data_IF_384222388459
#
_entry.id   IF_384222388459
#
_cell.length_a   1.000
_cell.length_b   1.000
_cell.length_c   1.000
_cell.angle_alpha   90.00
_cell.angle_beta   90.00
_cell.angle_gamma   90.00
#
_symmetry.space_group_name_H-M   'P 1'
#
loop_
_entity.id
_entity.type
_entity.pdbx_description
1 polymer ?
#
# COMPACT_ATOMS: atom_id res chain seq x y z
N UNK A 1 4.20 45.21 -9.94
CA UNK A 1 3.55 43.92 -10.72
C UNK A 1 5.05 42.61 -10.43
N UNK A 2 5.66 42.85 -9.88
CA UNK A 2 7.01 42.01 -9.14
C UNK A 2 6.91 41.60 -8.13
N UNK A 3 5.90 41.77 -7.88
CA UNK A 3 5.41 40.98 -5.86
C UNK A 3 4.50 39.65 -6.09
N UNK A 4 4.05 39.50 -6.82
CA UNK A 4 3.03 38.83 -7.39
C UNK A 4 3.90 37.02 -8.11
N UNK A 5 4.95 37.52 -9.00
CA UNK A 5 6.20 36.57 -9.29
C UNK A 5 6.49 35.88 -8.46
N UNK A 6 7.00 36.29 -7.39
CA UNK A 6 8.09 36.06 -5.92
C UNK A 6 7.04 35.21 -5.42
N UNK A 7 5.71 35.45 -5.22
CA UNK A 7 4.47 34.63 -4.34
C UNK A 7 4.44 33.30 -5.11
N UNK A 8 4.28 33.10 -6.35
CA UNK A 8 4.19 32.50 -7.42
C UNK A 8 5.24 31.51 -7.55
N UNK A 9 6.54 32.05 -7.27
CA UNK A 9 7.98 31.07 -7.19
C UNK A 9 8.38 30.93 -6.09
N UNK A 10 7.98 31.16 -5.28
CA UNK A 10 7.83 30.39 -3.47
C UNK A 10 7.71 29.07 -3.24
N UNK A 11 6.68 28.63 -4.19
CA UNK A 11 6.17 27.24 -4.18
C UNK A 11 6.80 25.92 -4.78
N UNK A 12 7.91 26.48 -5.37
CA UNK A 12 9.43 25.53 -6.02
C UNK A 12 10.38 25.44 -5.56
N UNK A 13 10.82 26.98 -5.03
CA UNK A 13 11.90 26.80 -4.00
C UNK A 13 12.02 26.43 -2.39
N UNK A 14 10.57 26.20 -2.05
CA UNK A 14 10.55 25.52 -0.71
C UNK A 14 11.13 24.13 -0.40
N UNK A 15 10.66 23.69 -1.51
CA UNK A 15 10.63 21.79 -1.56
C UNK A 15 12.70 21.73 -1.18
N UNK A 16 13.59 22.78 -2.08
CA UNK A 16 14.85 22.58 -2.14
C UNK A 16 15.45 22.48 -0.96
N UNK A 17 14.96 23.26 -0.55
CA UNK A 17 15.72 23.64 1.48
C UNK A 17 15.12 22.50 2.33
N UNK A 18 14.27 21.31 1.77
CA UNK A 18 13.11 20.71 3.03
C UNK A 18 13.74 18.68 2.54
N UNK A 19 13.53 18.06 3.36
CA UNK A 19 14.10 16.77 3.15
C UNK A 19 12.99 15.95 4.87
N UNK A 20 12.87 14.57 4.05
CA UNK A 20 12.23 13.36 5.06
C UNK A 20 13.60 12.31 5.63
N UNK A 21 13.74 13.02 7.05
CA UNK A 21 14.97 11.88 7.35
C UNK A 21 14.27 10.57 7.59
N UNK A 22 13.99 10.32 6.43
CA UNK A 22 14.02 8.76 6.38
C UNK A 22 14.59 7.48 7.20
N UNK A 23 15.99 7.91 7.28
CA UNK A 23 16.93 7.15 7.79
C UNK A 23 16.73 7.04 9.62
N UNK A 24 17.19 8.06 10.16
CA UNK A 24 17.40 8.65 11.65
C UNK A 24 16.42 9.34 12.80
N UNK A 25 14.78 9.59 11.57
CA UNK A 25 14.19 10.50 12.55
C UNK A 25 13.47 9.85 13.72
N UNK A 26 13.60 10.47 14.92
CA UNK A 26 13.01 10.19 16.04
C UNK A 26 11.58 11.07 16.52
N UNK A 27 10.78 9.94 17.14
CA UNK A 27 9.85 10.99 17.97
C UNK A 27 9.94 11.95 18.83
N UNK A 28 9.05 13.12 18.73
CA UNK A 28 9.48 14.05 19.52
C UNK A 28 8.28 13.69 20.22
N UNK A 29 8.17 13.98 21.78
CA UNK A 29 7.07 14.00 22.69
C UNK A 29 5.74 14.07 21.89
N UNK A 30 5.19 15.00 21.61
CA UNK A 30 4.15 15.38 20.67
C UNK A 30 3.68 14.16 19.74
N UNK A 31 4.56 13.61 19.13
CA UNK A 31 4.27 12.71 18.24
C UNK A 31 4.41 11.25 19.01
N UNK A 32 4.87 10.87 20.28
CA UNK A 32 5.11 9.56 21.12
C UNK A 32 3.97 9.01 20.75
N UNK A 33 2.89 9.21 21.56
CA UNK A 33 1.39 8.32 21.57
C UNK A 33 1.44 7.79 20.24
N UNK A 34 1.24 8.30 19.20
CA UNK A 34 1.00 7.68 17.89
C UNK A 34 1.88 7.13 17.40
N UNK A 35 2.77 7.34 17.49
CA UNK A 35 4.42 7.30 17.06
C UNK A 35 4.43 5.03 17.67
N UNK A 36 4.03 4.99 18.96
CA UNK A 36 4.02 3.95 19.84
C UNK A 36 3.47 3.09 19.21
N UNK A 37 1.37 3.18 18.98
CA UNK A 37 0.81 2.98 18.77
C UNK A 37 1.08 2.15 17.02
N UNK A 38 1.81 2.95 15.89
CA UNK A 38 1.87 2.31 14.80
C UNK A 38 3.01 1.45 14.33
N UNK A 39 4.13 2.42 15.77
CA UNK A 39 5.45 1.55 16.08
C UNK A 39 4.91 -0.15 16.06
N UNK A 40 4.35 -0.25 17.04
CA UNK A 40 3.60 -1.81 17.51
C UNK A 40 2.76 -2.23 16.66
N UNK A 41 2.44 -1.73 15.35
CA UNK A 41 2.04 -2.73 14.61
C UNK A 41 3.09 -2.90 13.13
N UNK A 42 3.43 -1.56 13.32
CA UNK A 42 4.69 -1.52 12.12
C UNK A 42 5.87 -3.20 12.67
N UNK A 43 6.23 -3.38 13.85
CA UNK A 43 7.14 -4.08 13.77
C UNK A 43 6.46 -5.80 13.43
N UNK A 44 5.13 -5.98 13.52
CA UNK A 44 5.02 -7.15 12.49
C UNK A 44 5.55 -7.48 11.25
N UNK A 45 5.31 -5.98 10.27
CA UNK A 45 5.56 -6.48 8.81
C UNK A 45 6.98 -7.14 8.31
N UNK A 46 7.79 -6.91 9.15
CA UNK A 46 8.62 -8.07 8.58
C UNK A 46 8.77 -9.10 8.40
N UNK A 47 8.20 -9.99 9.36
CA UNK A 47 7.58 -11.39 9.36
C UNK A 47 6.32 -11.19 8.60
N UNK A 48 5.37 -10.26 8.46
CA UNK A 48 4.40 -10.92 7.64
C UNK A 48 5.00 -10.86 5.80
N UNK A 49 5.55 -10.00 5.44
CA UNK A 49 6.79 -10.18 4.13
C UNK A 49 7.65 -11.45 4.29
N UNK A 50 8.40 -12.16 5.34
CA UNK A 50 8.68 -13.28 5.37
C UNK A 50 7.78 -14.37 5.08
N UNK A 51 6.56 -14.85 5.62
CA UNK A 51 6.15 -15.60 5.30
C UNK A 51 5.32 -15.86 3.99
N UNK A 52 4.43 -14.26 3.57
CA UNK A 52 4.32 -14.04 2.45
C UNK A 52 5.42 -14.85 1.28
N UNK A 53 6.76 -14.49 1.52
CA UNK A 53 7.61 -14.90 0.55
C UNK A 53 7.88 -16.14 0.25
N UNK A 54 7.42 -17.16 1.48
CA UNK A 54 7.68 -18.57 1.68
C UNK A 54 6.16 -18.93 1.02
N UNK A 55 5.40 -18.48 0.99
CA UNK A 55 4.05 -18.63 0.72
C UNK A 55 4.10 -19.91 -0.34
N UNK A 56 4.22 -21.62 -0.52
CA UNK A 56 4.31 -22.22 -1.46
C UNK A 56 2.96 -22.23 -2.37
N UNK A 57 1.92 -22.59 -1.73
CA UNK A 57 0.80 -23.04 -1.74
C UNK A 57 0.32 -24.69 -1.59
N UNK A 58 -0.85 -24.67 -1.69
CA UNK A 58 -0.69 -26.51 -1.46
C UNK A 58 -1.71 -26.97 -3.31
N UNK A 59 -0.76 -26.42 -4.48
CA UNK A 59 -1.53 -26.74 -5.33
C UNK A 59 -1.53 -28.32 -6.34
N UNK A 60 -0.57 -28.76 -5.71
CA UNK A 60 -0.26 -30.39 -6.17
C UNK A 60 -1.32 -31.24 -5.43
N UNK A 61 -1.35 -30.62 -4.08
CA UNK A 61 -2.53 -31.68 -3.34
C UNK A 61 -3.69 -31.51 -3.43
N UNK A 62 -4.06 -30.25 -3.95
CA UNK A 62 -5.23 -29.56 -4.60
C UNK A 62 -5.55 -29.94 -5.62
N UNK A 63 -4.86 -30.79 -6.99
CA UNK A 63 -4.91 -31.25 -7.81
C UNK A 63 -4.89 -32.72 -7.82
N UNK A 64 -4.65 -33.56 -6.87
CA UNK A 64 -4.63 -34.62 -6.26
C UNK A 64 -5.96 -35.15 -5.14
N UNK A 65 -6.06 -34.00 -4.47
CA UNK A 65 -7.44 -34.64 -4.06
C UNK A 65 -8.75 -34.15 -5.40
N UNK A 66 -8.86 -33.02 -6.29
CA UNK A 66 -9.94 -32.73 -7.15
C UNK A 66 -9.91 -34.17 -7.91
N UNK A 67 -8.72 -34.61 -8.30
CA UNK A 67 -8.78 -35.73 -9.33
C UNK A 67 -9.08 -37.05 -8.51
N UNK A 68 -9.29 -37.17 -7.33
CA UNK A 68 -9.45 -38.55 -6.18
C UNK A 68 -10.50 -37.64 -5.19
N UNK A 69 -12.26 -37.53 -5.82
CA UNK A 69 -13.42 -37.10 -4.84
C UNK A 69 -13.36 -38.39 -3.81
N UNK A 70 -13.24 -39.15 -4.29
CA UNK A 70 -14.19 -40.63 -3.09
C UNK A 70 -12.48 -40.61 -2.26
N UNK A 71 -11.87 -40.55 -2.33
CA UNK A 71 -10.60 -41.35 -1.29
C UNK A 71 -10.33 -39.75 -0.53
N UNK A 72 -10.83 -40.66 0.74
CA UNK A 72 -11.08 -39.55 2.03
C UNK A 72 -9.45 -39.48 2.80
N UNK A 73 -8.89 -40.10 2.66
CA UNK A 73 -7.35 -39.95 2.75
C UNK A 73 -6.48 -39.01 2.06
N UNK A 74 -6.95 -38.69 0.53
CA UNK A 74 -6.29 -37.61 -0.27
C UNK A 74 -7.11 -36.23 0.00
N UNK A 75 -8.37 -36.61 0.68
CA UNK A 75 -9.15 -34.88 0.87
C UNK A 75 -8.91 -34.56 2.35
N UNK A 76 -8.03 -35.54 3.16
CA UNK A 76 -7.86 -35.22 4.54
C UNK A 76 -6.58 -34.73 4.72
N UNK A 77 -5.47 -35.19 3.62
CA UNK A 77 -3.93 -34.96 3.80
C UNK A 77 -4.26 -33.14 2.88
N UNK A 78 -5.18 -32.93 1.85
CA UNK A 78 -5.30 -31.91 1.35
C UNK A 78 -5.21 -31.01 2.43
N UNK A 79 -6.47 -31.08 3.25
CA UNK A 79 -6.61 -30.53 4.22
C UNK A 79 -6.08 -30.04 5.30
N UNK A 80 -5.38 -30.91 6.05
CA UNK A 80 -4.19 -30.59 6.41
C UNK A 80 -2.77 -29.75 6.02
N UNK A 81 -2.91 -29.76 5.18
CA UNK A 81 -1.68 -28.79 4.28
C UNK A 81 -2.67 -26.99 3.80
N UNK A 82 -3.65 -27.58 3.28
CA UNK A 82 -4.13 -25.58 3.18
C UNK A 82 -4.84 -25.18 4.59
N UNK A 83 -5.15 -25.72 5.79
CA UNK A 83 -5.16 -24.92 6.87
C UNK A 83 -4.26 -23.89 7.46
N UNK A 84 -3.09 -24.28 7.72
CA UNK A 84 -2.14 -23.76 7.85
C UNK A 84 -1.83 -22.51 6.90
N UNK A 85 -1.65 -22.63 5.37
CA UNK A 85 -2.19 -21.47 4.89
C UNK A 85 -3.18 -20.92 4.66
N UNK A 86 -4.38 -21.27 4.99
CA UNK A 86 -5.28 -19.85 4.87
C UNK A 86 -5.27 -19.13 6.05
N UNK A 87 -5.12 -19.92 7.32
CA UNK A 87 -4.46 -19.10 8.51
C UNK A 87 -3.63 -18.08 8.14
N UNK A 88 -2.30 -18.29 7.76
CA UNK A 88 -1.45 -17.40 7.54
C UNK A 88 -2.32 -15.83 6.68
N UNK A 89 -3.33 -16.59 5.70
CA UNK A 89 -4.13 -15.42 4.67
C UNK A 89 -4.94 -15.22 5.85
N UNK A 90 -5.63 -15.74 6.42
CA UNK A 90 -6.48 -15.05 7.86
C UNK A 90 -6.05 -13.63 8.45
N UNK A 91 -4.27 -13.80 8.78
CA UNK A 91 -3.51 -13.16 9.41
C UNK A 91 -2.86 -11.69 8.37
N UNK A 92 -2.95 -12.02 7.47
CA UNK A 92 -2.43 -10.61 6.65
C UNK A 92 -3.14 -9.67 6.54
N UNK A 93 -4.68 -10.44 5.87
CA UNK A 93 -5.85 -9.93 5.81
C UNK A 93 -6.20 -8.89 6.94
N UNK A 94 -5.80 -9.54 8.55
CA UNK A 94 -6.38 -9.16 9.77
C UNK A 94 -5.21 -7.75 9.59
N UNK A 95 -3.78 -7.89 9.17
CA UNK A 95 -2.86 -7.07 9.34
C UNK A 95 -3.11 -5.74 8.28
N UNK A 96 -3.82 -5.79 7.48
CA UNK A 96 -4.79 -5.03 6.95
C UNK A 96 -5.71 -4.24 7.43
N UNK A 97 -6.50 -4.31 8.04
CA UNK A 97 -7.20 -3.96 8.72
C UNK A 97 -6.41 -3.11 10.11
N UNK A 98 -5.66 -3.15 10.38
CA UNK A 98 -4.63 -2.74 11.72
C UNK A 98 -3.93 -1.84 10.52
N UNK A 99 -3.22 -1.98 9.67
CA UNK A 99 -2.77 -0.53 8.52
C UNK A 99 -4.16 0.37 8.62
N UNK A 100 -5.01 0.00 7.84
CA UNK A 100 -6.02 0.83 7.58
C UNK A 100 -6.09 1.66 9.08
N UNK A 101 -6.29 1.83 10.31
CA UNK A 101 -6.05 2.05 11.55
C UNK A 101 -5.22 3.19 11.77
N UNK A 102 -4.36 2.80 11.63
CA UNK A 102 -2.15 3.08 11.52
C UNK A 102 -2.62 4.43 10.69
N UNK A 103 -2.98 4.30 9.25
CA UNK A 103 -2.82 5.37 8.36
C UNK A 103 -3.92 6.88 8.65
N UNK A 104 -5.34 6.46 8.98
CA UNK A 104 -5.78 6.99 9.58
C UNK A 104 -5.87 8.04 10.75
N UNK A 105 -4.97 7.52 11.81
CA UNK A 105 -4.10 7.87 12.93
C UNK A 105 -3.02 8.71 12.82
N UNK A 106 -2.26 8.57 11.58
CA UNK A 106 -1.52 9.32 10.93
C UNK A 106 -1.30 10.32 10.32
N UNK A 107 -2.66 10.31 9.86
CA UNK A 107 -3.17 11.57 8.64
C UNK A 107 -3.80 12.64 9.53
N UNK A 108 -4.61 12.10 10.55
CA UNK A 108 -4.91 13.15 11.84
C UNK A 108 -3.94 13.67 12.46
N UNK A 109 -3.02 13.00 12.68
CA UNK A 109 -1.67 13.62 13.27
C UNK A 109 -1.44 14.84 12.09
N UNK A 110 -1.11 14.48 11.12
CA UNK A 110 -0.22 15.02 10.13
C UNK A 110 -1.29 16.91 9.54
N UNK A 111 -2.50 16.00 9.40
CA UNK A 111 -3.69 17.15 9.01
C UNK A 111 -4.48 18.26 10.28
N UNK A 112 -3.83 17.89 11.47
CA UNK A 112 -4.67 18.65 12.18
C UNK A 112 -4.24 20.37 12.29
N UNK A 113 -5.24 21.11 12.77
CA UNK A 113 -4.57 22.65 13.32
C UNK A 113 -3.79 22.75 14.31
N UNK A 114 -3.31 23.36 14.52
CA UNK A 114 -3.04 25.04 13.33
C UNK A 114 -1.84 25.11 12.38
N UNK A 115 -1.01 23.89 12.44
CA UNK A 115 0.07 24.32 11.56
C UNK A 115 -0.10 24.09 10.15
N UNK A 116 0.57 24.11 9.57
CA UNK A 116 0.31 24.30 7.68
C UNK A 116 0.90 22.50 7.61
N UNK A 117 0.24 21.68 6.16
CA UNK A 117 1.16 20.63 6.32
C UNK A 117 2.68 20.18 5.59
N UNK A 118 3.31 21.34 5.46
CA UNK A 118 4.83 21.18 4.90
C UNK A 118 5.24 21.52 6.80
N UNK A 119 4.84 22.06 7.66
CA UNK A 119 5.38 22.01 8.75
C UNK A 119 5.06 21.14 9.88
N UNK A 120 4.16 20.66 9.96
CA UNK A 120 3.83 19.16 10.30
C UNK A 120 4.54 17.94 9.54
N UNK A 121 5.39 18.21 8.67
CA UNK A 121 5.96 17.33 7.75
C UNK A 121 7.38 17.08 8.63
N UNK A 122 7.60 19.08 8.87
CA UNK A 122 8.88 19.67 9.57
C UNK A 122 8.85 19.02 10.97
N UNK A 123 8.02 19.28 11.56
CA UNK A 123 8.08 19.18 13.06
C UNK A 123 7.50 17.39 13.16
N UNK A 124 6.88 16.82 12.61
CA UNK A 124 6.83 15.41 12.83
C UNK A 124 7.14 14.52 12.08
N UNK A 125 8.61 14.59 11.61
CA UNK A 125 9.50 13.50 10.79
C UNK A 125 9.39 12.45 11.01
N UNK A 126 9.26 11.74 12.12
CA UNK A 126 8.46 10.22 13.07
C UNK A 126 7.47 9.44 12.46
N UNK A 127 6.66 10.85 12.23
CA UNK A 127 5.17 10.06 11.49
C UNK A 127 5.52 10.18 10.27
N UNK A 128 6.13 11.05 9.60
CA UNK A 128 5.99 11.28 8.27
C UNK A 128 6.78 9.64 8.10
N UNK A 129 7.80 9.45 8.78
CA UNK A 129 8.51 7.90 8.60
C UNK A 129 7.80 7.04 8.30
N UNK A 130 6.87 6.81 9.98
CA UNK A 130 5.81 5.40 9.82
C UNK A 130 4.72 5.67 8.54
N UNK A 131 4.03 6.59 8.61
CA UNK A 131 3.61 7.03 7.33
C UNK A 131 4.41 6.18 5.93
N UNK A 132 5.60 6.72 5.80
CA UNK A 132 6.24 6.16 4.51
C UNK A 132 6.32 4.54 4.33
N UNK A 133 6.66 3.81 5.66
CA UNK A 133 6.54 2.70 6.49
C UNK A 133 5.85 1.35 5.52
N UNK A 134 4.33 2.36 6.30
CA UNK A 134 3.27 1.62 5.76
C UNK A 134 3.39 2.04 4.46
N UNK A 135 3.62 2.49 3.62
CA UNK A 135 3.16 2.31 1.88
C UNK A 135 4.73 1.35 1.66
N UNK A 136 5.75 1.82 2.21
CA UNK A 136 6.84 0.94 1.66
C UNK A 136 6.20 -0.60 1.86
N UNK A 137 5.91 -0.87 3.15
CA UNK A 137 5.66 -2.66 3.22
C UNK A 137 4.37 -2.90 2.03
N UNK A 138 3.24 -1.66 2.22
CA UNK A 138 2.38 -1.99 1.07
C UNK A 138 2.33 -2.51 -0.66
N UNK A 139 3.66 -1.44 -0.46
CA UNK A 139 3.82 -2.41 -2.33
C UNK A 139 4.89 -3.38 -2.44
N UNK A 140 5.43 -3.53 -1.30
CA UNK A 140 6.32 -4.84 -1.29
C UNK A 140 5.18 -6.08 -1.12
N UNK A 141 4.42 -5.70 -0.52
CA UNK A 141 3.27 -6.94 0.08
C UNK A 141 2.51 -7.56 -1.18
N UNK A 142 1.77 -6.35 -1.99
CA UNK A 142 1.31 -6.35 -3.24
C UNK A 142 1.62 -7.10 -4.23
N UNK A 143 3.43 -6.49 -4.12
CA UNK A 143 4.07 -7.52 -5.22
C UNK A 143 4.48 -8.87 -5.39
N UNK A 144 4.52 -9.27 -4.22
CA UNK A 144 4.46 -10.88 -3.87
C UNK A 144 3.53 -11.19 -4.17
N UNK A 145 1.90 -10.68 -3.49
CA UNK A 145 0.69 -11.35 -4.04
C UNK A 145 0.47 -11.68 -5.37
N UNK A 146 0.95 -10.62 -6.15
CA UNK A 146 0.85 -10.52 -7.56
C UNK A 146 1.40 -11.68 -8.18
N UNK A 147 2.26 -11.95 -8.02
CA UNK A 147 3.37 -12.87 -8.37
C UNK A 147 3.01 -14.11 -7.71
N UNK A 148 1.96 -14.49 -6.68
CA UNK A 148 1.44 -15.83 -6.46
C UNK A 148 0.06 -15.97 -6.66
N UNK A 149 -0.26 -16.68 -7.89
CA UNK A 149 -1.67 -17.48 -7.92
C UNK A 149 -1.78 -18.41 -6.96
N UNK A 150 -0.77 -18.81 -6.43
CA UNK A 150 -1.64 -20.00 -5.21
C UNK A 150 -2.09 -19.42 -4.53
N UNK A 151 -2.50 -18.05 -3.70
CA UNK A 151 -2.96 -17.46 -2.44
C UNK A 151 -4.33 -17.37 -3.04
N UNK A 152 -4.81 -17.44 -3.96
CA UNK A 152 -6.49 -17.05 -4.29
C UNK A 152 -6.87 -18.75 -4.56
N UNK A 153 -6.13 -19.42 -5.58
CA UNK A 153 -6.46 -20.58 -5.80
C UNK A 153 -6.56 -22.02 -4.30
N UNK A 154 -6.02 -21.32 -3.27
CA UNK A 154 -5.71 -21.99 -2.35
C UNK A 154 -6.75 -22.09 -1.15
N UNK A 155 -7.03 -20.53 -0.81
CA UNK A 155 -8.37 -19.78 -0.62
C UNK A 155 -9.40 -20.21 -1.09
N UNK A 156 -9.65 -20.37 -2.56
CA UNK A 156 -10.97 -20.71 -2.96
C UNK A 156 -11.41 -22.25 -3.19
N UNK A 157 -10.48 -23.03 -3.12
CA UNK A 157 -10.79 -24.48 -2.58
C UNK A 157 -10.80 -24.42 -1.16
N UNK A 158 -10.40 -24.13 0.09
CA UNK A 158 -10.60 -23.92 1.32
C UNK A 158 -12.59 -23.83 1.55
N UNK A 159 -12.87 -22.45 1.12
CA UNK A 159 -13.98 -21.94 0.92
C UNK A 159 -15.27 -22.91 0.20
N UNK A 160 -14.90 -23.58 -0.89
CA UNK A 160 -15.48 -24.64 -1.35
C UNK A 160 -15.88 -25.68 -0.61
N UNK A 161 -14.75 -26.23 0.26
CA UNK A 161 -14.41 -26.97 0.93
C UNK A 161 -15.58 -27.04 1.95
N UNK A 162 -15.81 -25.75 2.58
CA UNK A 162 -16.40 -25.24 3.91
C UNK A 162 -17.77 -25.19 3.73
N UNK A 163 -18.01 -24.75 2.66
CA UNK A 163 -19.48 -24.33 2.40
C UNK A 163 -19.94 -26.06 2.38
N UNK A 164 -19.38 -27.27 1.85
CA UNK A 164 -19.97 -28.10 1.69
C UNK A 164 -20.31 -29.21 3.15
N UNK A 165 -19.75 -28.43 4.64
CA UNK A 165 -20.34 -28.73 5.61
C UNK A 165 -21.17 -28.80 5.80
N UNK A 166 -22.10 -28.13 5.98
CA UNK A 166 -23.76 -27.81 6.15
C UNK A 166 -24.61 -28.60 5.55
N UNK A 167 -24.08 -29.30 4.32
CA UNK A 167 -25.17 -29.93 3.05
C UNK A 167 -25.11 -31.08 3.23
N UNK A 168 -25.91 -32.23 2.91
CA UNK A 168 -25.99 -33.49 2.73
C UNK A 168 -24.87 -33.89 1.77
N UNK A 169 -23.64 -32.93 1.66
CA UNK A 169 -22.21 -33.48 0.66
C UNK A 169 -20.80 -32.88 1.38
N UNK A 170 -21.29 -32.97 2.63
CA UNK A 170 -20.29 -33.10 3.85
C UNK A 170 -18.61 -34.30 3.05
N UNK A 171 -17.77 -33.90 2.92
CA UNK A 171 -16.48 -34.61 2.68
C UNK A 171 -15.62 -35.22 3.42
N UNK A 172 -16.20 -36.98 3.45
CA UNK A 172 -15.80 -37.37 4.31
C UNK A 172 -14.21 -37.60 4.64
N UNK A 173 -13.63 -37.25 5.78
CA UNK A 173 -12.05 -37.56 6.16
C UNK A 173 -11.77 -36.59 6.66
N UNK A 174 -12.46 -35.27 6.29
CA UNK A 174 -12.10 -33.86 6.58
C UNK A 174 -12.81 -33.37 7.75
N UNK A 175 -11.43 -33.04 8.86
CA UNK A 175 -11.87 -32.11 10.16
C UNK A 175 -11.68 -30.66 9.69
N UNK A 176 -13.45 -30.05 9.83
CA UNK A 176 -13.91 -29.28 9.84
C UNK A 176 -13.65 -28.03 10.95
N UNK A 177 -13.46 -28.22 12.13
CA UNK A 177 -13.29 -27.61 13.05
C UNK A 177 -12.06 -26.72 13.15
N UNK A 178 -11.40 -27.12 12.65
CA UNK A 178 -9.35 -26.33 12.29
C UNK A 178 -10.34 -25.14 11.18
N UNK A 179 -11.27 -25.25 10.45
CA UNK A 179 -11.37 -24.21 9.65
C UNK A 179 -12.11 -23.28 10.14
N UNK A 180 -12.91 -23.35 11.51
CA UNK A 180 -13.96 -22.44 12.00
C UNK A 180 -13.63 -21.25 12.57
N UNK A 181 -12.26 -21.15 12.68
CA UNK A 181 -11.50 -19.74 13.27
C UNK A 181 -11.69 -18.66 11.84
N UNK A 182 -12.16 -19.25 10.57
CA UNK A 182 -12.90 -18.32 9.82
C UNK A 182 -13.62 -18.41 9.45
N UNK A 183 -14.98 -17.44 9.84
CA UNK A 183 -16.17 -17.41 9.80
C UNK A 183 -16.51 -17.08 7.92
N UNK A 184 -17.92 -17.70 8.00
CA UNK A 184 -18.34 -16.97 6.62
C UNK A 184 -18.24 -15.55 6.00
N UNK A 185 -18.90 -14.86 6.85
CA UNK A 185 -18.36 -13.01 6.89
C UNK A 185 -16.82 -13.25 6.19
N UNK A 186 -16.41 -13.69 7.39
CA UNK A 186 -14.91 -12.86 6.74
C UNK A 186 -14.14 -13.68 5.84
N UNK A 187 -15.12 -14.76 5.75
CA UNK A 187 -14.04 -15.50 4.03
C UNK A 187 -14.84 -14.62 3.04
N UNK A 188 -15.49 -14.51 2.83
CA UNK A 188 -16.22 -13.32 1.52
C UNK A 188 -15.58 -11.95 2.01
N UNK A 189 -15.07 -11.34 3.08
CA UNK A 189 -14.30 -10.46 3.04
C UNK A 189 -12.78 -10.44 2.45
N UNK A 190 -11.97 -11.53 3.24
CA UNK A 190 -11.29 -12.39 3.00
C UNK A 190 -11.29 -12.56 1.01
N UNK A 191 -12.33 -12.96 0.66
CA UNK A 191 -12.32 -13.24 -1.01
C UNK A 191 -12.17 -11.97 -1.75
N UNK A 192 -12.92 -10.76 -1.35
CA UNK A 192 -12.77 -9.34 -1.83
C UNK A 192 -11.42 -9.19 -1.75
N UNK A 193 -10.54 -9.13 -0.88
CA UNK A 193 -9.43 -8.80 -0.51
C UNK A 193 -8.46 -9.56 -1.18
N UNK A 194 -8.44 -10.66 -1.66
CA UNK A 194 -7.59 -11.38 -2.56
C UNK A 194 -7.93 -11.01 -3.52
N UNK A 195 -8.91 -11.08 -3.77
CA UNK A 195 -9.39 -10.94 -5.71
C UNK A 195 -8.57 -9.40 -6.07
N UNK A 196 -8.48 -8.37 -5.33
CA UNK A 196 -7.66 -7.51 -5.55
C UNK A 196 -6.17 -7.83 -5.96
N UNK A 197 -5.97 -6.75 -7.35
CA UNK A 197 -4.57 -7.02 -7.63
C UNK A 197 -3.44 -6.51 -6.86
N UNK A 198 -4.07 -5.24 -6.21
CA UNK A 198 -3.21 -4.62 -4.70
C UNK A 198 -4.14 -4.61 -3.40
N UNK A 199 -4.18 -5.45 -3.01
CA UNK A 199 -4.81 -5.74 -1.60
C UNK A 199 -4.43 -5.07 -0.61
N UNK A 200 -3.26 -4.79 -0.28
CA UNK A 200 -3.09 -2.93 0.97
C UNK A 200 -3.38 -2.10 0.31
N UNK A 201 -2.77 -2.11 -1.07
CA UNK A 201 -2.64 -0.54 -1.61
C UNK A 201 -4.21 -0.31 -1.56
N UNK A 202 -5.30 -1.08 -1.83
CA UNK A 202 -6.42 -1.07 -1.64
C UNK A 202 -7.08 -0.69 -0.40
N UNK A 203 -6.87 -1.72 0.22
CA UNK A 203 -7.19 -1.23 1.55
C UNK A 203 -6.84 0.11 2.07
N UNK A 204 -5.34 1.13 1.68
CA UNK A 204 -5.33 2.27 2.57
C UNK A 204 -5.79 3.15 1.38
N UNK A 205 -6.22 3.11 0.13
CA UNK A 205 -6.68 3.75 -0.38
C UNK A 205 -7.90 4.19 -0.15
N UNK A 206 -8.66 3.51 0.44
CA UNK A 206 -10.03 3.11 0.99
C UNK A 206 -10.26 3.68 2.26
N UNK A 207 -9.35 3.45 2.96
CA UNK A 207 -9.15 4.26 3.78
C UNK A 207 -8.92 5.49 4.30
N UNK A 208 -7.72 6.09 3.48
CA UNK A 208 -7.47 7.65 3.56
C UNK A 208 -8.79 8.30 2.26
N UNK A 209 -9.22 7.56 1.74
CA UNK A 209 -10.82 8.09 1.09
C UNK A 209 -12.02 8.30 2.17
N UNK A 210 -12.42 7.12 2.86
CA UNK A 210 -13.28 7.58 3.86
C UNK A 210 -12.89 8.64 5.12
N UNK A 211 -11.72 8.67 5.21
CA UNK A 211 -10.80 9.73 6.20
C UNK A 211 -11.09 10.63 6.15
N UNK A 212 -10.95 11.17 4.04
CA UNK A 212 -11.22 12.14 3.59
C UNK A 212 -12.66 12.90 3.97
N UNK A 213 -13.81 11.53 3.42
CA UNK A 213 -15.03 11.80 3.00
C UNK A 213 -15.88 12.65 4.49
N UNK A 214 -14.86 12.01 5.61
CA UNK A 214 -15.45 12.26 7.51
C UNK A 214 -15.39 13.46 7.65
N UNK A 215 -14.49 14.11 6.94
CA UNK A 215 -13.52 15.51 7.65
C UNK A 215 -14.43 16.48 6.58
N UNK A 216 -14.31 17.58 6.44
CA UNK A 216 -14.63 18.64 5.89
C UNK A 216 -13.72 19.02 5.03
N UNK A 217 -14.13 20.03 3.56
CA UNK A 217 -13.54 20.51 2.56
C UNK A 217 -11.87 21.09 2.84
N UNK A 218 -11.96 21.50 4.12
CA UNK A 218 -10.69 22.32 4.43
C UNK A 218 -9.35 21.15 4.96
N UNK A 219 -10.22 20.18 5.80
CA UNK A 219 -9.16 18.82 6.15
C UNK A 219 -8.87 17.78 4.85
N UNK A 220 -10.08 17.87 4.15
CA UNK A 220 -9.73 17.53 2.33
C UNK A 220 -8.46 17.77 2.21
N UNK A 221 -8.54 19.36 2.06
CA UNK A 221 -7.76 20.11 1.10
C UNK A 221 -6.05 19.87 1.70
N UNK A 222 -5.88 19.33 3.12
CA UNK A 222 -5.12 19.31 3.96
C UNK A 222 -4.49 18.28 3.81
N UNK A 223 -5.12 17.20 3.51
CA UNK A 223 -4.77 15.94 3.40
C UNK A 223 -4.10 15.65 1.85
N UNK A 224 -5.48 16.32 1.44
CA UNK A 224 -4.22 16.12 0.08
C UNK A 224 -2.83 16.94 -0.72
N UNK A 225 -2.77 18.17 0.68
CA UNK A 225 -1.59 18.70 0.44
C UNK A 225 -0.32 18.21 1.27
N UNK A 226 -0.76 17.44 2.46
CA UNK A 226 0.58 15.80 2.48
C UNK A 226 0.80 15.32 2.02
N UNK A 227 -0.32 14.74 1.09
CA UNK A 227 0.19 13.70 0.33
C UNK A 227 0.61 14.46 -1.39
N UNK A 228 0.65 15.51 -1.64
CA UNK A 228 1.26 16.07 -2.94
C UNK A 228 2.66 16.40 -2.53
N UNK A 229 3.07 16.80 -0.91
CA UNK A 229 4.18 17.39 -0.82
C UNK A 229 5.16 16.53 0.08
N UNK A 230 4.36 15.46 0.57
CA UNK A 230 5.43 13.59 0.40
C UNK A 230 5.89 13.41 -0.93
N UNK A 231 5.06 13.52 -2.07
CA UNK A 231 5.58 13.09 -3.26
C UNK A 231 6.25 13.86 -3.74
N UNK A 232 6.40 15.24 -3.81
CA UNK A 232 6.84 16.44 -4.40
C UNK A 232 8.91 16.46 -3.43
N UNK A 233 8.84 16.50 -2.11
CA UNK A 233 10.09 15.96 -1.46
C UNK A 233 10.85 14.73 -1.90
N UNK A 234 9.86 13.61 -2.33
CA UNK A 234 10.35 12.17 -2.61
C UNK A 234 10.84 12.78 -3.93
N UNK A 235 10.48 12.85 -4.59
CA UNK A 235 10.88 13.44 -6.34
C UNK A 235 12.05 13.60 -6.10
N UNK A 236 12.20 15.57 -5.22
CA UNK A 236 13.31 16.51 -4.98
C UNK A 236 14.49 15.59 -4.42
N UNK A 237 14.07 14.93 -3.23
CA UNK A 237 15.28 13.87 -3.04
C UNK A 237 16.05 12.75 -4.10
N UNK A 238 14.88 12.49 -4.89
CA UNK A 238 15.65 11.81 -6.33
C UNK A 238 16.18 12.49 -7.33
N UNK A 239 16.29 13.55 -7.69
CA UNK A 239 16.38 13.91 -8.69
C UNK A 239 17.90 14.94 -8.31
N UNK A 240 18.05 14.87 -6.83
CA UNK A 240 19.18 15.92 -6.40
C UNK A 240 20.17 14.56 -5.98
N UNK A 241 20.77 13.69 -6.13
CA UNK A 241 21.29 12.71 -4.97
C UNK A 241 22.90 13.34 -4.87
N UNK A 242 23.26 14.39 -5.82
CA UNK A 242 24.61 14.97 -5.12
C UNK A 242 24.52 15.89 -4.11
N UNK A 243 23.44 15.84 -3.38
CA UNK A 243 23.42 17.00 -2.20
C UNK A 243 23.48 16.34 -0.84
N UNK A 244 24.55 16.74 -0.75
CA UNK A 244 24.72 15.86 0.98
C UNK A 244 23.39 16.00 2.03
N UNK A 245 22.28 16.83 1.78
CA UNK A 245 21.10 16.59 2.22
C UNK A 245 20.33 15.21 2.23
N UNK A 246 20.55 14.89 0.54
CA UNK A 246 20.07 13.79 0.10
C UNK A 246 20.46 12.53 0.07
N UNK A 247 21.87 12.36 0.53
CA UNK A 247 22.36 11.16 0.22
C UNK A 247 21.72 10.27 1.00
N UNK A 248 21.61 9.02 0.30
CA UNK A 248 20.76 7.87 0.70
C UNK A 248 21.46 6.69 0.50
N UNK A 249 21.82 5.35 0.71
CA UNK A 249 21.99 4.10 0.91
C UNK A 249 20.85 3.71 -0.56
N UNK A 250 21.30 2.57 -1.42
CA UNK A 250 20.85 2.07 -2.37
C UNK A 250 19.62 1.62 -1.85
N UNK A 251 19.26 0.96 -0.25
CA UNK A 251 18.14 0.31 0.11
C UNK A 251 17.01 1.55 0.57
N UNK A 252 17.64 3.07 0.82
CA UNK A 252 16.72 4.47 0.90
C UNK A 252 16.52 5.03 0.29
N UNK A 253 17.52 4.75 -1.44
CA UNK A 253 16.38 5.04 -2.30
C UNK A 253 15.44 4.42 -3.02
N UNK A 254 15.40 3.03 -2.90
CA UNK A 254 14.71 2.04 -3.15
C UNK A 254 13.46 2.03 -2.04
N UNK A 255 13.36 2.58 -1.38
CA UNK A 255 12.38 2.87 -0.10
C UNK A 255 11.74 4.30 -0.49
N UNK A 256 12.33 5.24 -0.56
CA UNK A 256 12.13 6.46 -1.44
C UNK A 256 11.34 6.80 -2.52
N UNK A 257 11.75 5.38 -3.79
CA UNK A 257 11.02 5.68 -4.63
C UNK A 257 9.42 5.00 -4.94
N UNK A 258 9.65 4.07 -3.70
CA UNK A 258 8.05 3.65 -3.29
C UNK A 258 7.10 4.36 -2.60
N UNK A 259 7.46 5.29 -1.48
CA UNK A 259 7.31 6.42 -0.96
C UNK A 259 6.15 7.41 -1.86
N UNK A 260 7.24 7.52 -2.95
CA UNK A 260 6.94 8.50 -3.65
C UNK A 260 5.56 7.98 -4.51
N UNK A 261 5.81 6.69 -5.33
CA UNK A 261 4.80 5.76 -5.59
C UNK A 261 3.59 5.87 -5.11
N UNK A 262 3.46 5.37 -3.48
CA UNK A 262 2.51 5.16 -3.16
C UNK A 262 1.38 5.83 -2.48
N UNK A 263 2.26 7.34 -2.24
CA UNK A 263 1.75 8.82 -2.03
C UNK A 263 1.04 9.40 -3.61
N UNK A 264 1.41 9.64 -4.73
CA UNK A 264 1.16 9.73 -5.98
C UNK A 264 -0.29 8.95 -5.86
N UNK A 265 -0.93 7.64 -5.77
CA UNK A 265 -1.84 6.79 -6.02
C UNK A 265 -2.90 6.83 -4.96
N UNK A 266 -2.49 7.41 -3.46
CA UNK A 266 -3.44 7.73 -2.69
C UNK A 266 -3.86 8.85 -3.19
N UNK A 267 -3.17 10.00 -3.71
CA UNK A 267 -3.83 10.90 -4.07
C UNK A 267 -4.57 10.95 -5.06
N UNK A 268 -3.77 9.98 -5.83
CA UNK A 268 -4.95 9.75 -7.27
C UNK A 268 -6.19 9.56 -6.96
N UNK A 269 -6.60 8.69 -5.70
CA UNK A 269 -7.77 8.01 -5.30
C UNK A 269 -8.99 8.92 -4.82
N UNK A 270 -8.15 9.78 -3.74
CA UNK A 270 -8.69 10.63 -2.87
C UNK A 270 -8.96 12.15 -3.59
N UNK A 271 -7.86 12.40 -4.42
CA UNK A 271 -8.45 13.97 -5.11
C UNK A 271 -9.40 13.26 -6.79
N UNK A 272 -10.55 14.46 -6.42
CA UNK A 272 -11.39 14.82 -7.40
C UNK A 272 -11.09 14.61 -8.49
N UNK A 273 -9.91 15.11 -9.32
CA UNK A 273 -9.57 15.13 -10.38
C UNK A 273 -8.32 14.45 -10.45
N UNK A 274 -7.88 13.69 -10.01
CA UNK A 274 -7.20 12.57 -9.90
C UNK A 274 -5.51 13.24 -9.57
N UNK A 275 -4.59 12.48 -9.87
CA UNK A 275 -2.94 13.03 -9.69
C UNK A 275 -2.48 12.95 -11.28
N UNK A 276 -3.58 12.76 -12.30
CA UNK A 276 -2.87 13.16 -13.91
C UNK A 276 -3.55 14.15 -14.22
N UNK A 277 -4.69 15.00 -13.69
CA UNK A 277 -5.25 16.49 -13.79
C UNK A 277 -3.90 17.32 -14.01
N UNK A 278 -4.39 18.62 -15.41
CA UNK A 278 -3.41 19.39 -15.24
C UNK A 278 -3.12 20.23 -13.92
N UNK A 279 -4.59 20.65 -12.91
CA UNK A 279 -4.28 21.30 -12.01
C UNK A 279 -3.65 20.38 -10.67
N UNK A 280 -3.35 19.30 -11.00
CA UNK A 280 -2.66 18.46 -9.70
C UNK A 280 -1.83 18.87 -9.06
N UNK A 281 -1.41 19.03 -7.79
CA UNK A 281 -0.61 19.74 -6.98
C UNK A 281 0.83 18.64 -7.24
N UNK A 282 0.75 17.26 -7.29
CA UNK A 282 1.82 16.48 -8.48
C UNK A 282 2.42 16.84 -9.50
N UNK A 283 3.99 16.91 -9.47
CA UNK A 283 4.57 16.92 -11.25
C UNK A 283 4.57 15.51 -11.38
N UNK A 284 3.55 15.06 -11.68
CA UNK A 284 3.40 13.57 -12.34
C UNK A 284 4.52 13.03 -13.51
N UNK A 285 4.69 13.96 -14.24
CA UNK A 285 5.17 13.64 -15.17
C UNK A 285 7.19 13.36 -14.97
N UNK A 286 7.69 14.29 -14.02
CA UNK A 286 8.88 14.50 -13.45
C UNK A 286 8.81 13.38 -12.17
N UNK A 287 8.24 12.45 -11.80
CA UNK A 287 7.91 11.87 -10.80
C UNK A 287 7.96 10.25 -12.00
N UNK A 288 7.06 10.15 -13.24
CA UNK A 288 7.24 9.24 -13.54
C UNK A 288 8.76 8.73 -14.50
N UNK A 289 9.54 9.70 -15.23
CA UNK A 289 10.83 10.01 -15.23
C UNK A 289 12.14 9.72 -14.06
N UNK A 290 11.47 10.25 -12.68
CA UNK A 290 12.75 9.40 -11.81
C UNK A 290 12.25 8.55 -11.73
N UNK A 291 10.98 7.59 -11.42
CA UNK A 291 10.82 6.01 -11.60
C UNK A 291 11.81 5.54 -12.67
N UNK A 292 11.42 5.79 -13.49
CA UNK A 292 11.97 5.42 -14.70
C UNK A 292 13.72 4.96 -14.69
N UNK A 293 13.95 6.78 -13.87
CA UNK A 293 15.69 6.46 -14.27
C UNK A 293 15.96 5.80 -12.91
N UNK A 294 15.59 5.47 -11.96
CA UNK A 294 15.48 4.67 -10.58
C UNK A 294 15.15 3.08 -11.15
N UNK A 295 14.58 2.91 -11.55
CA UNK A 295 14.36 1.40 -11.80
C UNK A 295 15.64 1.07 -13.22
N UNK A 296 15.88 1.72 -13.76
CA UNK A 296 17.24 1.36 -14.56
C UNK A 296 18.46 0.94 -13.14
N UNK A 297 18.35 1.42 -12.31
CA UNK A 297 19.17 1.51 -11.17
C UNK A 297 19.67 0.58 -10.08
N UNK A 298 17.92 0.43 -9.31
CA UNK A 298 17.71 -0.23 -8.15
C UNK A 298 16.16 -1.04 -8.87
N UNK A 299 16.21 -1.53 -9.89
CA UNK A 299 15.48 -2.70 -10.38
C UNK A 299 13.94 -2.72 -9.67
N UNK A 300 13.11 -1.18 -9.78
CA UNK A 300 11.55 -1.48 -9.29
C UNK A 300 10.47 -1.24 -10.09
N UNK A 301 10.76 -2.69 -11.16
CA UNK A 301 10.22 -2.76 -12.13
C UNK A 301 8.32 -2.60 -11.87
N UNK A 302 8.16 -3.10 -10.62
CA UNK A 302 7.10 -3.41 -10.40
C UNK A 302 6.07 -1.85 -9.59
N UNK A 303 7.00 -0.93 -9.69
CA UNK A 303 6.25 0.51 -9.34
C UNK A 303 5.61 0.58 -10.92
N UNK A 304 6.34 0.84 -11.56
CA UNK A 304 5.56 1.56 -13.09
C UNK A 304 4.22 0.46 -13.31
N UNK A 305 3.88 -0.77 -13.05
CA UNK A 305 2.95 -1.70 -12.91
C UNK A 305 2.15 -0.80 -11.94
N UNK A 306 2.32 -0.55 -10.61
CA UNK A 306 1.58 -0.10 -9.28
C UNK A 306 0.83 1.00 -10.20
N UNK A 307 1.43 1.98 -11.40
CA UNK A 307 0.73 3.48 -11.50
C UNK A 307 0.19 2.87 -12.55
N UNK A 308 0.51 2.01 -13.33
CA UNK A 308 -0.42 1.80 -14.37
C UNK A 308 -1.35 1.23 -14.25
N UNK A 309 -1.44 -0.07 -13.23
CA UNK A 309 -2.76 -0.87 -13.11
C UNK A 309 -4.01 -0.37 -11.68
N UNK A 310 -3.16 0.39 -10.75
CA UNK A 310 -3.83 0.21 -9.38
C UNK A 310 -4.45 2.07 -9.11
N UNK A 311 -3.77 2.93 -10.02
CA UNK A 311 -4.51 4.40 -10.26
C UNK A 311 -5.86 4.46 -10.82
N UNK A 312 -6.47 5.50 -10.51
CA UNK A 312 -7.98 5.30 -10.47
C UNK A 312 -8.43 6.29 -12.14
N UNK A 313 -7.18 7.42 -12.31
CA UNK A 313 -7.93 8.34 -13.63
C UNK A 313 -7.03 8.30 -14.18
N UNK A 314 -6.09 7.55 -14.34
CA UNK A 314 -4.89 7.23 -15.40
C UNK A 314 -5.62 7.00 -16.83
N UNK A 315 -6.63 6.26 -16.95
CA UNK A 315 -7.46 5.89 -17.86
C UNK A 315 -8.60 6.91 -18.24
N UNK A 316 -8.69 8.05 -17.90
CA UNK A 316 -9.67 8.88 -17.95
C UNK A 316 -9.13 10.05 -19.38
N UNK A 317 -10.39 10.03 -20.32
CA UNK A 317 -10.58 10.92 -21.16
C UNK A 317 -9.33 12.30 -21.14
N UNK A 318 -9.81 13.09 -19.82
CA UNK A 318 -9.13 14.08 -19.46
C UNK A 318 -7.65 13.86 -19.42
N UNK A 319 -7.39 12.63 -19.30
CA UNK A 319 -5.54 12.92 -18.79
C UNK A 319 -4.73 12.44 -20.27
N UNK A 320 -3.64 13.71 -19.79
CA UNK A 320 -2.91 14.10 -21.58
C UNK A 320 -2.42 12.67 -21.72
N UNK A 321 -2.45 12.43 -23.07
CA UNK A 321 -2.17 11.11 -23.86
C UNK A 321 -0.52 11.21 -23.74
N UNK A 322 0.04 12.21 -23.34
CA UNK A 322 1.42 12.10 -23.61
C UNK A 322 2.00 11.57 -22.12
N UNK A 323 1.37 11.40 -21.14
CA UNK A 323 1.87 10.94 -19.80
C UNK A 323 1.54 10.20 -19.56
N UNK A 324 -0.17 9.03 -20.81
CA UNK A 324 -0.32 7.41 -20.52
C UNK A 324 1.32 6.93 -21.39
N UNK A 325 1.53 7.48 -23.03
CA UNK A 325 2.08 6.89 -23.28
C UNK A 325 3.25 7.01 -22.61
N UNK A 326 3.96 7.69 -21.49
CA UNK A 326 4.70 7.52 -20.75
C UNK A 326 4.84 6.32 -19.58
N UNK A 327 3.95 5.61 -19.68
CA UNK A 327 3.96 4.42 -18.53
C UNK A 327 3.21 3.02 -19.61
N UNK A 328 2.99 3.25 -21.41
CA UNK A 328 2.75 2.10 -21.82
C UNK A 328 4.60 1.66 -22.16
N UNK A 329 5.57 2.19 -22.30
CA UNK A 329 6.73 1.96 -22.58
C UNK A 329 8.07 1.33 -21.48
#
# INVERSE_FOLDING_TARGET
>A
MGNLLKVLQCKEEAFEDFFLDFENARPSEEEKEVYDQVSHVLSFAPGIITELKSYKGAGDEIRVAISNPSSQEKQADTWHAIIPLVKQLKEFFEFSKHLQKCIQELLRALTCHPLSPLQHLESKQALAKQFAEILHFTLKFDDLKMNNPAIQNDFSYFRRTMQRRGMNSATPGIDYEEGRCISTEMANEMSLFYAEATPMLRTLSDATTRFVQDNDDVETDRTLEVLSTMANICKAMLENPDDQRFQMGADSVSFCVRVMVGVIILYDHVHKDGAFAKGSKIDIKGSIRVVKEQNAKVKVKTLLNALRYTTKHLNDEATPKAIQKMLEC
#
